data_IF_761129796939
#
_entry.id   IF_761129796939
#
_cell.length_a   1.000
_cell.length_b   1.000
_cell.length_c   1.000
_cell.angle_alpha   90.00
_cell.angle_beta   90.00
_cell.angle_gamma   90.00
#
_symmetry.space_group_name_H-M   'P 1'
#
loop_
_entity.id
_entity.type
_entity.pdbx_description
1 polymer ?
#
# COMPACT_ATOMS: atom_id res chain seq x y z
N UNK A 1 6.71 93.66 16.92
CA UNK A 1 6.50 93.45 15.14
C UNK A 1 7.34 91.98 15.27
N UNK A 2 6.38 91.61 14.78
CA UNK A 2 6.27 90.67 13.72
C UNK A 2 7.76 89.96 13.13
N UNK A 3 7.92 88.45 13.30
CA UNK A 3 8.42 87.98 12.45
C UNK A 3 7.95 86.37 12.13
N UNK A 4 7.18 85.81 11.44
CA UNK A 4 6.52 84.38 11.25
C UNK A 4 7.46 83.40 10.20
N UNK A 5 7.75 82.76 11.53
CA UNK A 5 8.61 81.62 10.45
C UNK A 5 8.08 79.90 10.66
N UNK A 6 7.10 80.12 9.40
CA UNK A 6 6.74 78.57 8.76
C UNK A 6 7.68 77.62 8.88
N UNK A 7 7.38 76.56 9.86
CA UNK A 7 8.61 75.33 9.55
C UNK A 7 7.07 74.73 8.92
N UNK A 8 7.66 74.47 7.79
CA UNK A 8 7.22 73.22 7.09
C UNK A 8 7.09 71.54 8.05
N UNK A 9 6.09 71.41 7.77
CA UNK A 9 6.21 70.02 8.05
C UNK A 9 6.16 68.99 7.14
N UNK A 10 6.87 68.27 6.39
CA UNK A 10 6.96 66.98 5.69
C UNK A 10 6.63 65.97 6.30
N UNK A 11 5.23 65.40 5.99
CA UNK A 11 4.95 64.17 6.47
C UNK A 11 5.61 63.33 5.40
N UNK A 12 6.87 62.41 5.95
CA UNK A 12 6.81 61.20 4.74
C UNK A 12 5.60 60.30 5.64
N UNK A 13 4.90 60.00 4.48
CA UNK A 13 3.69 58.87 5.01
C UNK A 13 4.76 57.58 4.24
N UNK A 14 4.95 56.71 5.30
CA UNK A 14 5.96 55.23 5.02
C UNK A 14 4.69 54.09 5.43
N UNK A 15 4.19 54.14 3.83
CA UNK A 15 3.42 53.07 3.38
C UNK A 15 4.28 51.45 3.82
N UNK A 16 3.93 51.29 4.98
CA UNK A 16 4.06 50.11 5.11
C UNK A 16 3.32 48.74 4.80
N UNK A 17 3.62 48.41 3.28
CA UNK A 17 3.27 47.27 2.38
C UNK A 17 3.19 46.34 3.37
N UNK A 18 2.32 45.58 4.08
CA UNK A 18 2.34 44.49 4.43
C UNK A 18 2.12 43.44 3.90
N UNK A 19 2.91 43.00 3.00
CA UNK A 19 2.72 41.36 2.58
C UNK A 19 2.24 40.88 3.20
N UNK A 20 0.74 40.58 2.81
CA UNK A 20 0.20 39.38 3.88
C UNK A 20 0.64 37.92 2.51
N UNK A 21 1.92 37.55 3.49
CA UNK A 21 1.64 35.75 2.87
C UNK A 21 0.77 34.67 3.17
N UNK A 22 -0.18 34.79 2.32
CA UNK A 22 -1.67 33.95 2.72
C UNK A 22 -0.65 32.50 2.15
N UNK A 23 0.04 32.27 3.27
CA UNK A 23 0.09 30.48 2.55
C UNK A 23 -1.08 29.83 2.49
N UNK A 24 -1.04 29.78 1.45
CA UNK A 24 -2.38 28.83 1.22
C UNK A 24 -1.56 27.30 1.78
N UNK A 25 -2.19 27.05 2.99
CA UNK A 25 -2.17 25.45 3.44
C UNK A 25 -2.82 24.98 2.32
N UNK A 26 -2.17 24.58 0.98
CA UNK A 26 -2.73 23.67 0.49
C UNK A 26 -2.54 22.19 1.12
N UNK A 27 -3.49 21.51 1.30
CA UNK A 27 -3.70 20.18 2.14
C UNK A 27 -2.58 19.34 1.52
N UNK A 28 -1.53 19.21 1.46
CA UNK A 28 -0.70 18.58 1.08
C UNK A 28 -1.45 17.18 0.67
N UNK A 29 -2.33 17.05 0.18
CA UNK A 29 -3.04 15.54 -0.59
C UNK A 29 -1.96 14.30 -0.18
N UNK A 30 -1.55 14.03 1.51
CA UNK A 30 -1.00 12.85 1.18
C UNK A 30 -1.72 11.97 0.14
N UNK A 31 -0.60 11.65 -0.78
CA UNK A 31 -0.68 11.01 -1.88
C UNK A 31 -0.98 9.56 -0.79
N UNK A 32 -1.94 8.98 -0.66
CA UNK A 32 -1.80 7.90 0.00
C UNK A 32 -0.88 6.67 -1.03
N UNK A 33 -0.05 6.56 0.19
CA UNK A 33 0.84 5.22 -0.90
C UNK A 33 0.88 4.13 -0.81
N UNK A 34 0.06 4.09 -1.82
CA UNK A 34 -0.46 2.60 -1.87
C UNK A 34 0.89 1.75 -2.21
N UNK A 35 1.07 0.64 -1.51
CA UNK A 35 1.82 -0.17 -1.01
C UNK A 35 1.69 -1.20 -1.59
N UNK A 36 2.64 -1.86 -2.76
CA UNK A 36 2.36 -3.51 -3.46
C UNK A 36 3.25 -4.15 -2.66
N UNK A 37 3.28 -5.56 -2.56
CA UNK A 37 3.40 -6.43 -1.59
C UNK A 37 3.41 -7.59 -3.05
N UNK A 38 4.43 -7.81 -3.24
CA UNK A 38 5.22 -8.92 -3.58
C UNK A 38 5.08 -10.15 -3.01
N UNK A 39 4.95 -11.42 -3.32
CA UNK A 39 4.53 -12.48 -2.41
C UNK A 39 5.01 -13.60 -3.05
N UNK A 40 5.90 -15.13 -2.81
CA UNK A 40 6.49 -15.72 -3.51
C UNK A 40 6.53 -17.17 -2.35
N UNK A 41 5.41 -18.12 -2.98
CA UNK A 41 4.95 -19.20 -2.39
C UNK A 41 5.68 -20.35 -3.22
N UNK A 42 6.58 -21.03 -1.70
CA UNK A 42 6.80 -22.10 -2.69
C UNK A 42 6.29 -23.44 -1.44
N UNK A 43 5.50 -24.18 -2.71
CA UNK A 43 4.77 -25.67 -2.44
C UNK A 43 5.76 -26.82 -2.29
N UNK A 44 5.61 -27.89 -1.22
CA UNK A 44 6.41 -29.42 -1.18
C UNK A 44 5.57 -30.03 -2.84
N UNK A 45 6.68 -30.60 -3.15
CA UNK A 45 6.61 -31.47 -4.20
C UNK A 45 4.81 -32.13 -4.36
N UNK A 46 4.36 -31.92 -5.62
CA UNK A 46 2.88 -32.13 -6.00
C UNK A 46 1.70 -31.63 -5.48
N UNK A 47 2.19 -30.27 -4.56
CA UNK A 47 0.83 -29.93 -3.87
C UNK A 47 0.61 -28.19 -4.02
N UNK A 48 0.97 -27.51 -5.45
CA UNK A 48 1.14 -26.36 -6.13
C UNK A 48 -0.58 -26.26 -6.72
N UNK A 49 -0.80 -27.46 -7.07
CA UNK A 49 -2.59 -27.68 -7.13
C UNK A 49 -3.44 -27.37 -5.94
N UNK A 50 -2.74 -27.86 -4.98
CA UNK A 50 -4.07 -27.84 -3.92
C UNK A 50 -3.77 -26.24 -3.20
N UNK A 51 -2.83 -25.68 -3.65
CA UNK A 51 -2.22 -24.58 -3.28
C UNK A 51 -3.03 -23.24 -4.12
N UNK A 52 -2.94 -24.09 -5.31
CA UNK A 52 -4.04 -22.23 -6.31
C UNK A 52 -5.63 -22.93 -5.89
N UNK A 53 -6.04 -24.09 -5.82
CA UNK A 53 -7.44 -24.47 -5.19
C UNK A 53 -8.03 -23.32 -4.61
N UNK A 54 -6.95 -23.66 -2.84
CA UNK A 54 -7.27 -22.61 -1.62
C UNK A 54 -7.07 -21.05 -2.08
N UNK A 55 -6.67 -20.40 -3.14
CA UNK A 55 -6.37 -19.32 -3.53
C UNK A 55 -7.71 -18.30 -4.23
N UNK A 56 -7.93 -19.47 -5.45
CA UNK A 56 -9.05 -19.54 -6.19
C UNK A 56 -10.25 -19.49 -5.16
N UNK A 57 -10.79 -20.45 -4.58
CA UNK A 57 -11.53 -20.83 -4.04
C UNK A 57 -12.15 -19.58 -2.40
N UNK A 58 -10.95 -19.71 -2.02
CA UNK A 58 -10.74 -19.00 -0.78
C UNK A 58 -10.39 -17.38 -0.23
N UNK A 59 -8.87 -17.53 -0.79
CA UNK A 59 -8.10 -16.84 -0.21
C UNK A 59 -8.23 -15.48 -0.75
N UNK A 60 -8.21 -15.57 -2.24
CA UNK A 60 -8.68 -13.63 -3.12
C UNK A 60 -9.70 -13.45 -2.31
N UNK A 61 -11.06 -14.15 -1.83
CA UNK A 61 -11.89 -13.61 -1.30
C UNK A 61 -11.79 -12.84 -0.16
N UNK A 62 -11.00 -13.73 1.05
CA UNK A 62 -10.71 -13.46 2.08
C UNK A 62 -9.72 -12.05 1.98
N UNK A 63 -8.98 -11.74 1.16
CA UNK A 63 -8.41 -10.60 1.21
C UNK A 63 -8.66 -9.53 0.39
N UNK A 64 -10.05 -9.58 -0.08
CA UNK A 64 -10.44 -8.51 -0.62
C UNK A 64 -11.29 -8.21 0.73
N UNK A 65 -11.71 -9.29 1.22
CA UNK A 65 -12.62 -8.85 2.89
C UNK A 65 -12.01 -8.13 3.76
N UNK A 66 -10.73 -8.34 3.76
CA UNK A 66 -9.80 -7.46 4.59
C UNK A 66 -8.84 -6.63 3.78
N UNK A 67 -9.50 -6.08 3.09
CA UNK A 67 -9.26 -4.25 2.70
C UNK A 67 -7.77 -4.48 2.21
N UNK A 68 -7.42 -5.97 1.08
CA UNK A 68 -5.84 -5.89 0.56
C UNK A 68 -6.73 -6.02 -0.90
N UNK A 69 -5.98 -5.71 -1.87
CA UNK A 69 -6.51 -5.43 -3.34
C UNK A 69 -5.45 -6.41 -4.23
N UNK A 70 -6.28 -7.70 -4.73
CA UNK A 70 -5.37 -9.04 -5.42
C UNK A 70 -5.12 -7.98 -6.66
N UNK A 71 -4.09 -8.16 -7.23
CA UNK A 71 -3.17 -7.29 -8.13
C UNK A 71 -3.06 -8.52 -9.37
N UNK A 72 -2.35 -9.62 -8.59
CA UNK A 72 -1.66 -10.47 -10.49
C UNK A 72 -1.21 -11.74 -9.39
N UNK A 73 -1.31 -12.84 -10.19
CA UNK A 73 -1.13 -14.28 -10.22
C UNK A 73 -0.35 -14.78 -11.03
N UNK A 74 1.02 -15.10 -10.95
CA UNK A 74 1.44 -16.27 -11.69
C UNK A 74 1.92 -17.24 -11.33
N UNK A 75 2.17 -18.28 -12.17
CA UNK A 75 2.93 -19.63 -12.30
C UNK A 75 4.56 -19.34 -12.81
N UNK A 76 5.62 -19.32 -12.09
CA UNK A 76 6.55 -19.35 -13.25
C UNK A 76 6.64 -20.67 -14.68
N UNK A 77 7.58 -20.03 -15.59
CA UNK A 77 7.06 -21.18 -17.14
C UNK A 77 8.10 -21.96 -16.96
N UNK A 78 9.21 -21.72 -16.14
CA UNK A 78 10.66 -22.18 -16.29
C UNK A 78 10.76 -23.38 -14.56
N UNK A 79 11.50 -24.74 -15.06
CA UNK A 79 11.52 -25.49 -13.95
C UNK A 79 12.70 -24.87 -12.71
N UNK A 80 13.05 -25.49 -11.76
CA UNK A 80 12.10 -25.82 -10.89
C UNK A 80 10.51 -25.24 -10.27
N UNK A 81 10.69 -23.89 -10.60
CA UNK A 81 9.48 -22.92 -10.25
C UNK A 81 8.26 -23.43 -10.69
N UNK A 82 7.94 -23.68 -12.16
CA UNK A 82 6.81 -24.09 -12.24
C UNK A 82 6.29 -24.98 -11.54
N UNK A 83 7.14 -26.04 -11.15
CA UNK A 83 5.89 -27.26 -10.38
C UNK A 83 5.85 -26.88 -9.02
N UNK A 84 5.94 -25.96 -8.70
CA UNK A 84 6.05 -24.91 -6.90
C UNK A 84 5.59 -23.92 -6.75
N UNK A 85 5.58 -23.45 -7.65
CA UNK A 85 6.10 -21.42 -7.04
C UNK A 85 4.42 -21.06 -7.68
N UNK A 86 3.93 -20.24 -6.25
CA UNK A 86 2.92 -19.21 -6.70
C UNK A 86 3.44 -17.72 -6.68
N UNK A 87 3.76 -16.60 -7.52
CA UNK A 87 3.76 -15.67 -7.67
C UNK A 87 2.63 -14.65 -7.19
N UNK A 88 2.60 -14.15 -6.79
CA UNK A 88 1.04 -12.88 -6.79
C UNK A 88 1.55 -11.36 -6.10
N UNK A 89 1.34 -10.81 -6.62
CA UNK A 89 0.86 -8.85 -5.89
C UNK A 89 -0.30 -8.62 -5.26
N UNK A 90 -0.45 -8.33 -4.34
CA UNK A 90 -1.59 -7.52 -3.70
C UNK A 90 -1.13 -5.91 -3.48
N UNK A 91 -2.06 -4.91 -3.02
CA UNK A 91 -1.98 -3.89 -2.87
C UNK A 91 -2.44 -3.76 -1.70
N UNK A 92 -1.70 -3.27 -0.36
CA UNK A 92 -2.83 -2.12 0.64
C UNK A 92 -2.24 -0.58 0.32
N UNK A 93 -3.60 -0.11 1.23
CA UNK A 93 -3.61 1.97 0.88
C UNK A 93 -2.49 2.60 1.55
N UNK A 94 -1.58 1.44 2.81
CA UNK A 94 -0.43 1.51 3.19
C UNK A 94 0.03 0.83 3.79
N UNK A 95 1.49 0.94 4.32
CA UNK A 95 1.97 -0.22 5.18
C UNK A 95 1.68 -0.38 6.31
N UNK A 96 1.02 0.06 6.94
CA UNK A 96 0.31 0.36 8.62
C UNK A 96 -0.38 -0.73 8.16
N UNK A 97 -1.58 -0.15 7.42
CA UNK A 97 -2.61 -1.05 6.69
C UNK A 97 -2.52 -2.33 6.80
N UNK A 98 -1.52 -2.25 6.23
CA UNK A 98 -1.35 -3.80 5.56
C UNK A 98 -0.51 -4.52 6.92
N UNK A 99 -0.48 -4.15 7.49
CA UNK A 99 -0.06 -5.03 8.73
C UNK A 99 -1.58 -5.03 9.74
N UNK A 100 -2.71 -4.30 10.00
CA UNK A 100 -3.73 -4.41 10.05
C UNK A 100 -4.65 -5.48 9.21
N UNK A 101 -4.33 -5.21 8.03
CA UNK A 101 -5.41 -6.20 6.80
C UNK A 101 -5.13 -7.65 7.14
N UNK A 102 -3.31 -7.96 7.59
CA UNK A 102 -2.69 -9.22 7.66
C UNK A 102 -3.05 -10.19 9.00
N UNK A 103 -3.27 -8.87 10.14
CA UNK A 103 -3.92 -9.22 11.62
C UNK A 103 -5.20 -10.04 11.75
N UNK A 104 -6.05 -9.02 10.35
CA UNK A 104 -7.56 -9.02 10.48
C UNK A 104 -7.70 -10.25 9.49
N UNK A 105 -7.17 -10.79 8.63
CA UNK A 105 -7.07 -11.88 7.69
C UNK A 105 -6.80 -13.20 8.24
N UNK A 106 -5.82 -13.23 9.08
CA UNK A 106 -5.24 -14.23 10.34
C UNK A 106 -5.84 -14.50 11.03
N UNK A 107 -6.65 -13.84 11.68
CA UNK A 107 -8.04 -13.99 12.76
C UNK A 107 -9.00 -14.53 11.94
N UNK A 108 -9.43 -14.61 10.78
CA UNK A 108 -10.58 -14.77 10.66
C UNK A 108 -10.73 -16.25 10.46
N UNK A 109 -12.23 -16.76 11.09
CA UNK A 109 -12.48 -18.00 11.22
C UNK A 109 -12.86 -18.64 9.87
N UNK A 110 -13.10 -18.07 8.71
CA UNK A 110 -13.08 -18.53 7.73
C UNK A 110 -12.20 -19.07 7.06
N UNK A 111 -10.72 -18.21 6.88
CA UNK A 111 -9.52 -18.44 6.90
C UNK A 111 -8.82 -19.74 7.46
N UNK A 112 -8.81 -19.56 8.86
CA UNK A 112 -8.39 -20.75 9.83
C UNK A 112 -9.01 -21.87 9.54
N UNK A 113 -10.95 -21.67 8.58
CA UNK A 113 -11.12 -23.43 8.65
C UNK A 113 -10.46 -23.54 7.39
N UNK A 114 -10.46 -22.40 6.12
CA UNK A 114 -10.25 -23.15 4.97
C UNK A 114 -8.57 -23.28 4.68
N UNK A 115 -7.65 -22.61 5.39
CA UNK A 115 -6.28 -23.09 5.70
C UNK A 115 -6.19 -25.07 6.14
N UNK A 116 -6.95 -24.72 7.33
CA UNK A 116 -7.06 -26.31 7.78
C UNK A 116 -7.29 -27.57 6.99
N UNK A 117 -8.79 -27.14 6.73
CA UNK A 117 -9.48 -28.11 5.56
C UNK A 117 -7.98 -28.04 4.28
N UNK A 118 -7.09 -27.24 3.61
CA UNK A 118 -6.37 -27.62 2.23
C UNK A 118 -5.35 -27.99 2.55
N UNK A 119 -4.88 -28.08 4.41
CA UNK A 119 -3.36 -28.95 4.52
C UNK A 119 -4.10 -30.30 5.94
N UNK A 120 -5.08 -30.34 5.29
CA UNK A 120 -5.72 -31.99 6.15
C UNK A 120 -4.48 -33.42 5.55
N UNK A 121 -4.39 -32.89 4.25
CA UNK A 121 -3.49 -33.99 3.58
C UNK A 121 -1.80 -33.42 4.02
N UNK A 122 -1.29 -32.93 4.67
CA UNK A 122 -0.11 -32.36 5.07
C UNK A 122 -0.09 -30.76 4.12
N UNK A 123 0.84 -30.37 4.45
CA UNK A 123 1.53 -28.77 4.26
C UNK A 123 1.01 -28.51 2.76
N UNK A 124 0.83 -27.44 2.46
CA UNK A 124 0.55 -27.13 0.86
C UNK A 124 1.90 -25.65 0.38
N UNK A 125 2.07 -24.95 1.80
CA UNK A 125 3.13 -24.05 1.60
C UNK A 125 3.93 -24.19 2.39
N UNK A 126 5.50 -24.45 1.66
CA UNK A 126 6.52 -25.02 2.86
C UNK A 126 7.76 -23.57 3.16
N UNK A 127 6.98 -22.56 2.07
CA UNK A 127 8.17 -21.23 2.18
C UNK A 127 6.96 -19.60 1.71
N UNK A 128 7.32 -19.09 2.40
CA UNK A 128 6.64 -17.89 1.85
C UNK A 128 7.62 -16.61 2.44
N UNK A 129 7.75 -16.02 1.28
CA UNK A 129 8.92 -14.72 0.87
C UNK A 129 7.89 -13.62 0.42
N UNK A 130 8.15 -12.33 1.03
CA UNK A 130 6.96 -10.73 1.01
C UNK A 130 8.51 -9.77 1.11
N UNK A 131 7.76 -8.97 -0.34
CA UNK A 131 8.98 -7.78 -0.66
C UNK A 131 7.74 -6.55 -0.41
N UNK A 132 7.67 -5.72 0.07
CA UNK A 132 7.19 -4.09 -0.52
C UNK A 132 7.75 -3.48 -1.52
N UNK A 133 6.92 -2.95 -1.59
CA UNK A 133 7.30 -2.19 -2.98
C UNK A 133 6.38 -0.76 -3.09
N UNK A 134 7.09 0.21 -3.36
CA UNK A 134 6.27 1.76 -3.89
C UNK A 134 6.57 1.45 -5.31
N UNK A 135 5.43 2.05 -6.38
CA UNK A 135 5.28 2.33 -7.67
C UNK A 135 6.45 3.39 -8.04
N UNK A 136 7.35 3.15 -8.67
CA UNK A 136 7.85 3.99 -9.77
C UNK A 136 7.15 5.25 -10.47
N UNK A 137 7.76 6.51 -10.25
CA UNK A 137 7.00 7.89 -10.86
C UNK A 137 6.59 7.15 -12.79
N UNK A 138 7.20 6.74 -13.08
CA UNK A 138 6.91 5.96 -14.52
C UNK A 138 6.22 4.22 -14.60
N UNK A 139 5.75 3.90 -13.38
CA UNK A 139 5.28 3.10 -13.18
C UNK A 139 4.17 3.12 -13.78
N UNK A 140 3.28 1.93 -15.04
CA UNK A 140 1.84 1.88 -15.28
C UNK A 140 0.52 1.79 -14.16
N UNK A 141 1.30 1.27 -12.73
CA UNK A 141 0.09 0.93 -11.76
C UNK A 141 0.43 1.78 -10.63
N UNK A 142 -0.30 2.49 -10.31
CA UNK A 142 -0.03 3.79 -9.26
C UNK A 142 -1.17 3.34 -8.23
#
# INVERSE_FOLDING_TARGET
>A
MSRKTLLSFCLLAASAMVGYWVMENHPAHAATTKVYELRTYTSPPGKLDALQSRFRDHTMGLFKKHGMTNVAYWIPQDEPRHSNTLIYIISHESREQAAKNWAAFRADPDWQKASKESEANGKIVEKTESIFMDATDYSPMK
#
